data_IF_270636994891
#
_entry.id   IF_270636994891
#
_cell.length_a   1.000
_cell.length_b   1.000
_cell.length_c   1.000
_cell.angle_alpha   90.00
_cell.angle_beta   90.00
_cell.angle_gamma   90.00
#
_symmetry.space_group_name_H-M   'P 1'
#
loop_
_entity.id
_entity.type
_entity.pdbx_description
1 polymer ?
#
# COMPACT_ATOMS: atom_id res chain seq x y z
N UNK A 1 6.87 7.74 -1.00
CA UNK A 1 5.19 8.11 -0.54
C UNK A 1 5.01 6.44 -0.39
N UNK A 2 3.59 6.37 -0.23
CA UNK A 2 3.21 4.93 0.04
C UNK A 2 3.28 3.84 -1.23
N UNK A 3 3.83 4.10 -2.52
CA UNK A 3 4.10 3.40 -3.46
C UNK A 3 5.44 2.90 -3.38
N UNK A 4 6.60 3.58 -2.97
CA UNK A 4 8.02 3.37 -2.75
C UNK A 4 7.86 2.30 -1.91
N UNK A 5 7.31 2.45 -0.93
CA UNK A 5 6.93 1.14 -0.05
C UNK A 5 6.54 0.25 -0.10
N UNK A 6 5.30 0.01 -1.09
CA UNK A 6 5.15 -0.83 -2.51
C UNK A 6 5.88 -2.06 -2.43
N UNK A 7 7.00 -0.79 -3.23
CA UNK A 7 7.61 -1.32 -4.24
C UNK A 7 8.66 -2.21 -3.48
N UNK A 8 8.92 -1.49 -2.72
CA UNK A 8 10.04 -2.41 -1.85
C UNK A 8 9.11 -3.43 -0.83
N UNK A 9 8.21 -3.88 -1.17
CA UNK A 9 7.09 -4.98 -0.41
C UNK A 9 7.24 -4.72 1.51
N UNK A 10 7.34 -3.31 1.88
CA UNK A 10 7.18 -2.72 3.04
C UNK A 10 5.52 -2.75 3.26
N UNK A 11 5.27 -3.30 3.98
CA UNK A 11 4.09 -2.58 4.80
C UNK A 11 3.74 -1.36 5.96
N UNK A 12 2.96 -0.34 5.93
CA UNK A 12 3.23 1.03 6.36
C UNK A 12 1.74 0.89 7.51
N UNK A 13 2.40 1.59 8.51
CA UNK A 13 1.52 2.14 9.18
C UNK A 13 1.08 3.71 9.08
N UNK A 14 -0.21 3.71 8.77
CA UNK A 14 -0.11 5.49 8.42
C UNK A 14 -1.69 6.15 9.09
N UNK A 15 -1.50 6.87 9.40
CA UNK A 15 -2.96 7.63 9.81
C UNK A 15 -4.00 7.59 9.09
N UNK A 16 -4.91 7.77 9.68
CA UNK A 16 -6.43 7.87 8.45
C UNK A 16 -6.51 9.17 8.10
N UNK A 17 -5.93 10.05 6.74
CA UNK A 17 -5.65 11.39 6.26
C UNK A 17 -5.54 11.46 5.00
N UNK A 18 -6.36 11.99 4.17
CA UNK A 18 -6.70 12.39 2.84
C UNK A 18 -6.94 10.61 2.18
N UNK A 19 -5.95 10.52 1.25
CA UNK A 19 -6.19 9.54 0.37
C UNK A 19 -5.44 8.24 0.78
N UNK A 20 -4.87 7.95 1.83
CA UNK A 20 -4.07 6.94 3.09
C UNK A 20 -5.30 5.88 2.43
N UNK A 21 -6.47 5.69 3.09
CA UNK A 21 -7.26 4.68 3.39
C UNK A 21 -7.79 4.62 1.68
N UNK A 22 -7.93 4.60 0.55
CA UNK A 22 -7.44 4.61 -0.48
C UNK A 22 -7.11 3.50 -1.03
N UNK A 23 -5.35 3.82 -0.98
CA UNK A 23 -4.33 3.24 -1.38
C UNK A 23 -3.78 2.23 -0.63
N UNK A 24 -4.14 2.10 0.85
CA UNK A 24 -3.90 1.83 1.97
C UNK A 24 -4.85 0.54 2.82
N UNK A 25 -4.55 -0.68 2.76
CA UNK A 25 -5.52 -1.41 3.03
C UNK A 25 -5.19 -2.22 4.34
N UNK A 26 -5.65 -3.28 5.12
CA UNK A 26 -5.23 -4.13 5.68
C UNK A 26 -4.43 -5.49 5.43
N UNK A 27 -4.64 -5.14 4.38
CA UNK A 27 -3.56 -6.44 3.53
C UNK A 27 -2.28 -5.95 2.99
N UNK A 28 -2.05 -4.92 3.38
CA UNK A 28 -0.82 -4.07 3.22
C UNK A 28 -0.64 -3.22 4.05
N UNK A 29 -0.99 -2.82 4.80
CA UNK A 29 -0.81 -1.75 5.83
C UNK A 29 -2.38 -1.76 7.09
N UNK A 30 -1.76 -1.10 8.05
CA UNK A 30 -2.16 -0.77 9.75
C UNK A 30 -2.55 0.67 9.45
N UNK A 31 -3.92 0.94 9.57
CA UNK A 31 -4.42 2.51 9.12
C UNK A 31 -4.57 3.07 10.97
N UNK A 32 -4.49 3.99 11.04
CA UNK A 32 -4.60 4.61 13.00
C UNK A 32 -5.23 5.73 12.56
N UNK A 33 -5.73 6.18 13.81
CA UNK A 33 -6.74 7.64 13.80
C UNK A 33 -5.41 8.82 13.72
N UNK A 34 -5.67 10.09 13.01
CA UNK A 34 -4.81 10.87 12.96
C UNK A 34 -4.40 11.87 14.62
N UNK A 35 -2.92 11.57 14.43
CA UNK A 35 -2.40 12.53 15.80
C UNK A 35 -2.86 11.55 17.24
N UNK A 36 -2.92 10.41 16.63
CA UNK A 36 -2.58 8.95 18.03
C UNK A 36 -1.47 8.52 18.15
N UNK A 37 -0.95 8.75 19.32
CA UNK A 37 0.13 8.26 19.43
C UNK A 37 -0.21 7.04 20.13
N UNK A 38 -1.12 6.67 20.87
CA UNK A 38 -1.01 5.42 21.60
C UNK A 38 -1.68 4.61 20.80
N UNK A 39 -2.43 4.66 19.13
CA UNK A 39 -2.78 4.00 18.21
C UNK A 39 -1.64 3.48 17.58
N UNK A 40 -0.63 4.43 17.01
CA UNK A 40 0.90 4.14 16.62
C UNK A 40 1.51 3.35 17.54
N UNK A 41 1.78 3.75 19.22
CA UNK A 41 2.16 2.86 19.65
C UNK A 41 1.85 0.98 19.54
N UNK A 42 0.44 1.30 19.68
CA UNK A 42 -0.32 0.07 20.06
C UNK A 42 0.44 -1.16 18.66
N UNK A 43 -0.30 -0.30 17.28
CA UNK A 43 0.37 -0.71 16.09
C UNK A 43 1.83 -1.17 15.92
N UNK A 44 2.54 -0.38 16.19
CA UNK A 44 4.06 -0.90 16.23
C UNK A 44 4.51 -1.92 17.41
N UNK A 45 3.59 -2.29 18.60
CA UNK A 45 4.38 -3.10 19.41
C UNK A 45 3.62 -4.37 18.61
N UNK A 46 2.17 -4.48 18.67
CA UNK A 46 1.68 -5.49 17.67
C UNK A 46 2.24 -5.88 16.25
N UNK A 47 3.35 -5.01 15.70
CA UNK A 47 4.10 -5.53 14.66
C UNK A 47 5.15 -6.36 15.17
N UNK A 48 5.99 -5.65 15.88
CA UNK A 48 7.16 -6.65 16.57
C UNK A 48 6.50 -7.90 17.80
N UNK A 49 5.11 -7.90 18.26
CA UNK A 49 4.97 -9.45 18.90
C UNK A 49 4.46 -10.07 17.60
N UNK A 50 4.23 -9.54 16.61
CA UNK A 50 4.24 -10.82 15.63
C UNK A 50 2.46 -10.76 15.35
N UNK A 51 1.66 -10.07 15.62
CA UNK A 51 0.30 -10.23 15.60
C UNK A 51 -0.57 -9.67 14.50
N UNK A 52 0.75 -9.63 13.32
CA UNK A 52 0.39 -9.07 12.04
C UNK A 52 0.94 -10.04 11.30
N UNK A 53 0.52 -10.81 10.27
CA UNK A 53 1.30 -11.50 9.07
C UNK A 53 1.88 -10.67 8.03
N UNK A 54 3.40 -9.76 8.64
CA UNK A 54 3.82 -9.43 7.73
C UNK A 54 4.31 -9.55 6.44
N UNK A 55 4.57 -11.01 6.40
CA UNK A 55 5.10 -11.79 5.37
C UNK A 55 3.81 -11.75 4.31
N UNK A 56 2.82 -11.89 4.64
CA UNK A 56 1.78 -11.56 3.52
C UNK A 56 1.35 -10.47 3.46
N UNK A 57 1.76 -9.32 4.16
CA UNK A 57 1.52 -7.95 4.02
C UNK A 57 2.11 -7.76 2.70
N UNK A 58 3.65 -7.93 3.47
CA UNK A 58 4.53 -7.87 1.93
C UNK A 58 4.12 -8.38 0.21
N UNK A 59 3.95 -9.33 0.75
CA UNK A 59 3.51 -10.05 -0.69
C UNK A 59 2.40 -9.37 -1.31
N UNK A 60 1.40 -8.62 -0.38
CA UNK A 60 0.61 -7.89 -0.91
C UNK A 60 1.04 -6.61 -1.59
N UNK A 61 1.89 -5.86 -0.45
CA UNK A 61 2.74 -4.96 -0.99
C UNK A 61 3.45 -4.71 -2.91
N UNK A 62 4.02 -5.83 -2.70
CA UNK A 62 4.40 -6.04 -3.98
C UNK A 62 3.27 -6.53 -5.12
N UNK A 63 2.43 -7.34 -4.66
CA UNK A 63 1.35 -7.10 -5.91
C UNK A 63 0.52 -5.49 -6.18
N UNK A 64 0.42 -5.21 -4.79
CA UNK A 64 -0.37 -3.47 -5.44
C UNK A 64 0.34 -2.58 -6.20
N UNK A 65 2.01 -2.57 -5.95
CA UNK A 65 2.65 -1.77 -6.77
C UNK A 65 2.61 -2.32 -8.31
N UNK A 66 2.36 -3.41 -8.49
CA UNK A 66 2.40 -3.98 -10.21
C UNK A 66 1.26 -3.29 -10.43
N UNK A 67 0.43 -2.59 -10.21
CA UNK A 67 -0.82 -1.65 -10.63
C UNK A 67 -0.63 -0.29 -11.90
N UNK A 68 0.42 -0.14 -10.44
CA UNK A 68 1.51 1.43 -10.86
C UNK A 68 2.74 1.17 -11.84
N UNK A 69 2.79 -0.02 -12.44
CA UNK A 69 4.11 -0.41 -14.03
C UNK A 69 3.74 0.43 -14.90
N UNK A 70 4.84 1.74 -14.97
CA UNK A 70 4.43 2.38 -16.32
C UNK A 70 4.48 1.41 -17.52
N UNK A 71 5.50 1.11 -17.47
CA UNK A 71 5.50 0.28 -18.74
C UNK A 71 4.24 -1.07 -18.75
N UNK A 72 2.85 -1.19 -17.70
CA UNK A 72 2.31 -1.27 -18.14
C UNK A 72 1.27 -0.87 -18.53
N UNK A 73 0.97 0.27 -17.78
CA UNK A 73 -0.23 1.38 -17.82
C UNK A 73 0.03 2.40 -19.13
N UNK A 74 1.22 2.56 -19.61
CA UNK A 74 1.39 3.13 -20.97
C UNK A 74 2.35 2.91 -21.82
N UNK A 75 1.65 1.18 -21.73
CA UNK A 75 2.07 0.37 -22.99
C UNK A 75 0.86 0.48 -23.95
N UNK A 76 1.52 0.83 -25.50
CA UNK A 76 0.48 1.17 -26.77
C UNK A 76 -1.17 0.24 -26.42
N UNK A 77 -0.31 -1.13 -26.10
CA UNK A 77 -1.37 -1.82 -26.12
C UNK A 77 -2.73 -1.40 -24.80
N UNK A 78 -2.54 -1.38 -23.76
CA UNK A 78 -3.20 -0.80 -22.45
C UNK A 78 -3.98 0.56 -23.36
N UNK A 79 -3.40 1.54 -23.86
CA UNK A 79 -3.77 3.08 -24.40
C UNK A 79 -4.47 2.31 -25.60
N UNK A 80 -4.80 1.67 -26.16
CA UNK A 80 -5.60 1.30 -27.64
C UNK A 80 -7.21 1.01 -26.65
N UNK A 81 -6.45 -0.31 -25.44
CA UNK A 81 -8.08 -0.68 -24.79
C UNK A 81 -8.79 0.15 -24.32
N UNK A 82 -8.07 1.21 -23.86
CA UNK A 82 -8.81 2.23 -23.03
C UNK A 82 -9.37 3.48 -24.02
N UNK A 83 -8.84 2.89 -25.06
CA UNK A 83 -9.43 4.04 -26.45
C UNK A 83 -8.78 5.74 -26.23
N UNK A 84 -7.36 5.67 -25.99
CA UNK A 84 -6.58 6.72 -25.61
C UNK A 84 -5.82 6.80 -26.94
N UNK A 85 -5.34 5.75 -27.57
CA UNK A 85 -5.05 5.49 -28.88
C UNK A 85 -5.74 4.82 -29.91
N UNK A 86 -5.00 4.79 -31.50
CA UNK A 86 -5.10 4.47 -32.68
C UNK A 86 -4.52 3.08 -33.10
#
# INVERSE_FOLDING_TARGET
>A
MVMDAYIAGLPLIASDWNINTEVITEKTGIIIPPKDEEALYIAMKNCILGRYDLSAMKRNCLNEAKKYDIKKILSRHFLQEVGLLD
#
